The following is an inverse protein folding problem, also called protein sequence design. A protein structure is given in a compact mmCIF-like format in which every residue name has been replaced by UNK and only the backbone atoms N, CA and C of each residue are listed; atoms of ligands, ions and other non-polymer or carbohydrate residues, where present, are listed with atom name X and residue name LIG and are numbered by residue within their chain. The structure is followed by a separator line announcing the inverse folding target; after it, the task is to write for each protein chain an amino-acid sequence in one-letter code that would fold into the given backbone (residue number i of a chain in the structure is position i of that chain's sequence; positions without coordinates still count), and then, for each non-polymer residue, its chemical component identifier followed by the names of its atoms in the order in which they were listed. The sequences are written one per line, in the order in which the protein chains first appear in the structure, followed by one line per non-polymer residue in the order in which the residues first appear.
data_IF_486243939501
#
_entry.id   IF_486243939501
#
_cell.length_a   1.000
_cell.length_b   1.000
_cell.length_c   1.000
_cell.angle_alpha   90.00
_cell.angle_beta   90.00
_cell.angle_gamma   90.00
#
_symmetry.space_group_name_H-M   'P 1'
#
loop_
_entity.id
_entity.type
_entity.pdbx_description
1 polymer ?
#
# COMPACT_ATOMS: atom_id res chain seq x y z
N UNK A 1 -10.39 -5.59 35.03
CA UNK A 1 -10.79 -6.68 33.04
C UNK A 1 -9.62 -6.08 31.99
N UNK A 2 -9.47 -6.69 31.17
CA UNK A 2 -8.53 -5.99 30.45
C UNK A 2 -9.38 -4.73 29.14
N UNK A 3 -8.39 -4.21 28.81
CA UNK A 3 -9.30 -3.15 27.86
C UNK A 3 -8.89 -2.69 26.48
N UNK A 4 -9.69 -2.60 25.35
CA UNK A 4 -8.99 -2.07 23.84
C UNK A 4 -9.91 -0.70 23.94
N UNK A 5 -9.24 -0.03 23.70
CA UNK A 5 -9.30 1.30 22.76
C UNK A 5 -9.70 1.11 21.06
N UNK A 6 -10.82 1.32 20.53
CA UNK A 6 -10.53 1.30 19.56
C UNK A 6 -11.12 3.23 18.81
N UNK A 7 -9.83 3.34 18.13
CA UNK A 7 -10.24 4.89 16.82
C UNK A 7 -11.14 4.28 15.79
N UNK A 8 -12.38 4.48 15.80
CA UNK A 8 -13.57 4.13 15.49
C UNK A 8 -13.69 5.12 14.23
N UNK A 9 -13.13 5.26 13.39
CA UNK A 9 -13.71 6.22 12.19
C UNK A 9 -14.23 5.45 10.66
N UNK A 10 -14.03 4.13 10.88
CA UNK A 10 -14.80 3.36 9.95
C UNK A 10 -15.86 2.32 10.03
N UNK A 11 -16.23 1.76 11.33
CA UNK A 11 -16.57 0.79 11.84
C UNK A 11 -18.37 1.34 11.68
N UNK A 12 -18.97 0.26 11.32
CA UNK A 12 -20.34 -0.17 11.08
C UNK A 12 -21.05 -1.03 12.04
N UNK A 13 -22.06 -0.67 12.71
CA UNK A 13 -22.92 -1.84 13.22
C UNK A 13 -22.71 -3.56 13.22
N UNK A 14 -22.31 -3.82 12.31
CA UNK A 14 -22.06 -5.35 12.07
C UNK A 14 -20.55 -5.54 12.95
N UNK A 15 -19.79 -4.72 12.18
CA UNK A 15 -18.59 -4.43 12.92
C UNK A 15 -18.34 -4.33 14.16
N UNK A 16 -18.86 -3.56 14.88
CA UNK A 16 -18.61 -3.37 16.37
C UNK A 16 -19.30 -4.81 16.88
N UNK A 17 -20.44 -5.35 16.60
CA UNK A 17 -20.96 -6.73 17.38
C UNK A 17 -19.96 -7.67 17.03
N UNK A 18 -19.48 -7.94 16.16
CA UNK A 18 -18.03 -8.94 15.72
C UNK A 18 -16.90 -8.60 16.82
N UNK A 19 -16.63 -7.15 17.02
CA UNK A 19 -15.61 -7.13 17.50
C UNK A 19 -15.84 -7.19 18.46
N UNK A 20 -17.29 -7.05 19.83
CA UNK A 20 -17.37 -6.56 21.00
C UNK A 20 -17.88 -8.31 21.14
N UNK A 21 -18.14 -9.16 20.61
CA UNK A 21 -18.53 -10.79 20.49
C UNK A 21 -16.87 -11.50 20.73
N UNK A 22 -15.99 -10.50 19.61
CA UNK A 22 -14.43 -11.30 20.01
C UNK A 22 -13.91 -11.19 21.33
N UNK A 23 -14.03 -9.53 20.99
CA UNK A 23 -13.51 -8.79 22.49
C UNK A 23 -14.09 -10.12 23.75
N UNK A 24 -15.25 -10.06 24.43
CA UNK A 24 -16.11 -10.70 24.60
C UNK A 24 -15.24 -12.37 25.23
N UNK A 25 -15.28 -12.92 24.22
CA UNK A 25 -14.52 -14.36 24.03
C UNK A 25 -13.33 -14.20 24.58
N UNK A 26 -12.56 -13.53 24.52
CA UNK A 26 -10.51 -13.07 24.72
C UNK A 26 -10.73 -12.83 25.77
N UNK A 27 -11.51 -11.85 26.96
CA UNK A 27 -11.46 -11.72 27.85
C UNK A 27 -11.63 -10.25 28.56
N UNK A 28 -11.96 -9.48 27.03
CA UNK A 28 -11.33 -7.56 26.98
C UNK A 28 -13.14 -7.61 26.88
N UNK A 29 -13.13 -5.87 27.54
CA UNK A 29 -14.13 -5.09 27.32
C UNK A 29 -13.91 -4.22 26.33
N UNK A 30 -14.35 -3.45 25.46
CA UNK A 30 -14.14 -2.63 24.61
C UNK A 30 -14.92 -0.83 24.44
N UNK A 31 -14.04 -0.12 24.34
CA UNK A 31 -14.24 1.25 24.53
C UNK A 31 -14.18 1.52 23.05
N UNK A 32 -14.97 2.42 22.54
CA UNK A 32 -14.81 3.45 20.97
C UNK A 32 -14.77 4.70 20.99
N UNK A 33 -14.17 5.34 20.59
CA UNK A 33 -13.35 6.99 20.44
C UNK A 33 -13.81 7.19 18.62
N UNK A 34 -14.59 7.86 18.52
CA UNK A 34 -15.03 8.46 17.31
C UNK A 34 -13.47 9.12 16.93
N UNK A 35 -13.44 9.17 15.40
CA UNK A 35 -12.15 10.35 15.10
C UNK A 35 -12.97 11.20 14.34
N UNK A 36 -12.27 12.51 14.84
CA UNK A 36 -11.14 12.24 15.15
C UNK A 36 -10.42 12.50 16.58
N UNK A 37 -11.27 12.60 17.56
CA UNK A 37 -11.13 12.14 19.47
C UNK A 37 -10.48 11.55 19.39
N UNK A 38 -9.02 11.96 20.35
CA UNK A 38 -8.54 10.72 21.21
C UNK A 38 -8.65 10.50 21.87
N UNK A 39 -8.26 9.11 23.00
CA UNK A 39 -8.58 8.79 24.02
C UNK A 39 -8.19 10.18 25.44
N UNK A 40 -9.50 10.07 26.10
CA UNK A 40 -9.12 11.11 27.25
C UNK A 40 -7.40 10.57 28.06
N UNK A 41 -6.39 11.78 28.21
CA UNK A 41 -5.53 10.99 29.07
C UNK A 41 -5.49 10.67 30.27
N UNK A 42 -6.58 10.51 31.16
CA UNK A 42 -6.40 9.61 32.28
C UNK A 42 -7.68 8.62 32.18
N UNK A 43 -7.38 8.34 30.97
CA UNK A 43 -7.92 6.86 30.67
C UNK A 43 -7.26 5.82 29.74
N UNK A 44 -5.97 6.40 29.38
CA UNK A 44 -5.12 6.00 29.12
C UNK A 44 -3.77 4.74 29.19
N UNK A 45 -4.07 4.65 30.89
CA UNK A 45 -3.30 3.64 31.48
C UNK A 45 -4.36 2.59 31.30
N UNK A 46 -5.74 2.12 30.91
CA UNK A 46 -6.82 1.55 31.46
C UNK A 46 -6.44 0.32 29.99
N UNK A 47 -5.62 0.95 29.09
CA UNK A 47 -5.81 0.12 27.71
C UNK A 47 -4.70 -1.01 28.04
N UNK A 48 -4.81 -1.83 27.46
CA UNK A 48 -3.59 -3.42 27.62
C UNK A 48 -3.78 -3.06 25.54
N UNK A 49 -4.93 -2.76 24.20
CA UNK A 49 -4.81 -3.12 23.33
C UNK A 49 -5.47 -2.07 22.59
N UNK A 50 -4.71 -1.55 21.80
CA UNK A 50 -5.05 -0.53 20.87
C UNK A 50 -5.49 -0.85 19.31
N UNK A 51 -6.65 -0.62 18.90
CA UNK A 51 -6.89 -0.66 17.32
C UNK A 51 -7.50 0.36 16.84
N UNK A 52 -6.64 0.70 15.14
CA UNK A 52 -7.33 1.70 14.32
C UNK A 52 -5.98 2.99 14.41
N UNK A 53 -5.88 3.72 14.14
CA UNK A 53 -5.14 4.94 13.47
C UNK A 53 -4.69 6.06 15.00
N UNK A 54 -4.60 5.90 16.23
CA UNK A 54 -4.21 7.08 16.59
C UNK A 54 -2.88 7.61 16.45
N UNK A 55 -2.79 9.18 16.92
CA UNK A 55 -1.49 9.58 16.60
C UNK A 55 -0.33 8.98 16.92
N UNK A 56 1.14 8.70 16.47
CA UNK A 56 2.67 8.35 16.53
C UNK A 56 2.69 8.47 18.26
N UNK A 57 2.63 9.95 18.27
CA UNK A 57 3.00 10.46 19.77
C UNK A 57 1.79 10.65 20.86
N UNK A 58 0.86 9.28 20.52
CA UNK A 58 -0.02 9.25 21.56
C UNK A 58 0.16 8.13 22.71
N UNK A 59 1.28 7.37 21.63
CA UNK A 59 1.17 5.63 22.16
C UNK A 59 1.72 5.17 23.41
N UNK A 60 3.33 6.45 23.41
CA UNK A 60 3.94 6.42 25.01
C UNK A 60 3.20 6.72 26.23
N UNK A 61 1.76 7.52 26.06
CA UNK A 61 0.86 7.49 27.40
C UNK A 61 0.32 6.51 27.65
N UNK A 62 0.04 5.34 26.91
CA UNK A 62 -0.58 4.32 27.24
C UNK A 62 0.21 3.39 27.66
N UNK A 63 0.24 3.78 29.39
CA UNK A 63 1.60 2.79 30.30
C UNK A 63 1.30 1.59 30.18
N UNK A 64 0.06 0.83 30.01
CA UNK A 64 0.06 -0.44 30.01
C UNK A 64 -0.37 -1.20 28.73
N UNK A 65 -0.36 -0.14 27.51
CA UNK A 65 -0.04 -0.93 26.17
C UNK A 65 1.39 -1.74 26.54
N UNK A 66 0.03 -3.26 26.04
CA UNK A 66 1.21 -4.69 24.77
C UNK A 66 0.87 -4.69 23.57
N UNK A 67 -0.18 -4.40 23.08
CA UNK A 67 -0.32 -4.29 21.11
C UNK A 67 -1.28 -3.66 20.98
N UNK A 68 -0.56 -2.85 19.50
CA UNK A 68 -0.85 -2.00 19.28
C UNK A 68 -1.16 -2.67 17.51
N UNK A 69 -2.73 -2.93 16.93
CA UNK A 69 -3.14 -3.37 15.81
C UNK A 69 -3.32 -2.14 14.93
N UNK A 70 -2.57 -1.56 13.83
CA UNK A 70 -2.94 -0.57 12.99
C UNK A 70 -3.98 -1.00 11.97
N UNK A 71 -5.05 -0.32 12.01
CA UNK A 71 -6.24 -0.42 10.69
C UNK A 71 -5.36 0.44 9.43
N UNK A 72 -4.55 0.01 8.66
CA UNK A 72 -3.54 0.42 7.94
C UNK A 72 -2.40 -0.74 7.27
N UNK A 73 -1.89 -0.71 6.51
CA UNK A 73 -0.86 -1.29 5.89
C UNK A 73 0.33 -0.96 5.77
N UNK A 74 0.44 0.43 5.57
CA UNK A 74 2.17 0.91 5.92
C UNK A 74 2.44 1.45 7.20
N UNK A 75 3.52 0.98 7.70
CA UNK A 75 3.35 1.19 9.02
C UNK A 75 5.10 2.31 9.60
N UNK A 76 5.44 3.28 8.47
CA UNK A 76 6.31 3.65 8.50
C UNK A 76 6.23 4.90 9.75
N UNK A 77 5.26 5.56 9.66
CA UNK A 77 5.08 6.23 10.95
C UNK A 77 5.25 5.24 12.38
N UNK A 78 5.25 4.77 12.58
CA UNK A 78 5.19 3.81 13.97
C UNK A 78 6.04 2.72 14.12
N UNK A 79 7.72 2.76 13.67
CA UNK A 79 8.32 2.30 13.51
C UNK A 79 9.01 2.49 14.96
N UNK A 80 9.69 3.59 15.25
CA UNK A 80 10.05 4.35 16.43
C UNK A 80 9.85 3.68 17.77
N UNK A 81 11.04 3.29 18.48
CA UNK A 81 10.20 2.24 19.72
C UNK A 81 10.34 3.79 20.69
N UNK A 82 10.79 4.63 20.47
CA UNK A 82 10.32 5.81 21.55
C UNK A 82 9.23 6.37 21.09
N UNK A 83 8.21 6.04 20.89
CA UNK A 83 6.73 5.98 20.75
C UNK A 83 5.90 5.10 21.40
N UNK A 84 6.66 4.07 22.37
CA UNK A 84 5.96 3.31 22.86
C UNK A 84 6.21 3.55 24.25
N UNK A 85 5.43 2.56 25.11
CA UNK A 85 6.05 3.04 26.57
C UNK A 85 6.82 1.76 27.24
N UNK A 86 7.23 0.68 26.48
CA UNK A 86 7.77 -0.21 26.40
C UNK A 86 8.50 -0.67 24.78
N UNK A 87 9.51 -1.37 24.56
CA UNK A 87 10.10 -1.84 23.15
C UNK A 87 9.13 -3.57 23.28
N UNK A 88 9.15 -3.83 24.20
CA UNK A 88 8.18 -5.03 23.92
C UNK A 88 7.19 -4.86 23.41
N UNK A 89 6.16 -4.04 23.15
CA UNK A 89 4.97 -3.33 22.99
C UNK A 89 4.76 -3.95 20.99
N UNK A 90 3.86 -5.12 21.24
CA UNK A 90 3.71 -5.39 19.80
C UNK A 90 3.20 -4.63 18.75
N UNK A 91 3.39 -4.53 17.72
CA UNK A 91 3.02 -3.78 16.27
C UNK A 91 2.56 -4.40 15.16
N UNK A 92 0.87 -4.75 15.05
CA UNK A 92 0.42 -5.33 13.72
C UNK A 92 -0.02 -3.93 13.07
N UNK A 93 -0.43 -4.91 12.20
CA UNK A 93 -0.98 -4.09 10.89
C UNK A 93 -2.23 -4.53 10.34
N UNK A 94 -3.26 -4.11 9.29
CA UNK A 94 -3.51 -4.24 8.41
C UNK A 94 -3.77 -5.27 7.07
N UNK A 95 -2.22 -5.68 6.81
CA UNK A 95 -1.48 -6.47 5.58
C UNK A 95 -2.92 -7.44 5.28
N UNK A 96 -3.13 -7.65 4.41
CA UNK A 96 -4.38 -8.30 3.68
C UNK A 96 -5.35 -7.63 3.48
N UNK A 97 -5.90 -6.15 4.04
CA UNK A 97 -7.11 -5.87 3.30
C UNK A 97 -7.10 -5.12 2.86
N UNK A 98 -6.18 -4.70 1.98
CA UNK A 98 -5.98 -3.39 0.71
C UNK A 98 -5.71 -4.46 -0.41
N UNK A 99 -5.77 -5.23 -0.54
CA UNK A 99 -5.06 -5.55 -1.66
C UNK A 99 -5.69 -5.64 -3.09
N UNK A 100 -7.12 -6.00 -2.83
CA UNK A 100 -8.32 -5.77 -3.66
C UNK A 100 -8.72 -4.44 -4.12
N UNK A 101 -8.96 -3.47 -3.27
CA UNK A 101 -8.49 -1.90 -3.04
C UNK A 101 -7.81 -1.64 -4.25
N UNK A 102 -6.59 -1.91 -3.64
CA UNK A 102 -6.02 -1.12 -4.24
C UNK A 102 -5.13 -1.75 -5.89
N UNK A 103 -5.36 -2.97 -5.75
CA UNK A 103 -5.02 -3.84 -7.11
C UNK A 103 -5.94 -3.24 -8.49
N UNK A 104 -7.38 -3.04 -8.07
CA UNK A 104 -8.76 -2.49 -8.60
C UNK A 104 -8.20 -0.86 -8.78
N UNK A 105 -7.21 -0.31 -8.43
CA UNK A 105 -6.73 1.18 -8.70
C UNK A 105 -5.38 1.30 -9.15
N UNK A 106 -4.42 0.44 -9.05
CA UNK A 106 -3.28 -0.20 -10.20
C UNK A 106 -4.02 -0.51 -11.58
N UNK A 107 -5.11 -1.49 -11.81
CA UNK A 107 -5.72 -1.50 -12.74
C UNK A 107 -6.27 -0.52 -13.88
N UNK A 108 -6.93 0.55 -12.47
CA UNK A 108 -7.59 1.87 -13.48
C UNK A 108 -6.65 2.64 -14.20
N UNK A 109 -5.51 2.95 -13.40
CA UNK A 109 -4.26 3.66 -13.65
C UNK A 109 -3.67 3.23 -15.11
N UNK A 110 -3.48 1.70 -14.99
CA UNK A 110 -2.49 1.55 -15.52
C UNK A 110 -3.14 1.43 -17.43
N UNK A 111 -4.68 0.97 -17.07
CA UNK A 111 -5.22 1.45 -18.19
C UNK A 111 -5.98 2.98 -18.98
N UNK A 112 -5.82 3.74 -17.78
CA UNK A 112 -6.17 4.88 -18.21
C UNK A 112 -4.37 5.69 -19.19
N UNK A 113 -3.71 5.25 -18.35
CA UNK A 113 -1.86 5.31 -19.20
C UNK A 113 -2.03 4.59 -20.62
N UNK A 114 -2.25 2.98 -21.08
CA UNK A 114 -2.44 2.27 -22.17
C UNK A 114 -3.18 3.13 -23.14
N UNK A 115 -4.31 3.60 -22.50
CA UNK A 115 -5.28 4.05 -23.59
C UNK A 115 -5.44 5.48 -23.56
N UNK A 116 -4.13 6.33 -23.11
CA UNK A 116 -4.17 7.84 -23.39
C UNK A 116 -5.76 8.71 -22.59
N UNK A 117 -6.43 8.01 -21.81
CA UNK A 117 -7.30 8.56 -20.87
C UNK A 117 -7.05 10.22 -20.27
N UNK A 118 -5.86 10.36 -19.53
CA UNK A 118 -5.57 12.17 -19.48
C UNK A 118 -5.84 12.98 -20.30
N UNK A 119 -5.11 12.63 -22.03
CA UNK A 119 -5.00 13.47 -22.78
C UNK A 119 -6.37 13.60 -23.52
N UNK A 120 -7.79 12.48 -23.77
CA UNK A 120 -8.80 12.87 -23.90
C UNK A 120 -9.66 13.12 -22.72
N UNK A 121 -9.39 13.60 -21.72
CA UNK A 121 -10.01 14.63 -20.74
C UNK A 121 -9.35 16.11 -20.66
N UNK A 122 -8.66 15.98 -20.90
CA UNK A 122 -8.12 17.27 -21.55
C UNK A 122 -8.10 18.01 -22.97
N UNK A 123 -8.73 16.97 -23.68
CA UNK A 123 -9.39 17.21 -25.04
C UNK A 123 -10.55 17.40 -24.80
N UNK A 124 -11.60 16.56 -23.92
CA UNK A 124 -12.67 17.06 -23.75
C UNK A 124 -13.22 18.50 -23.30
N UNK A 125 -12.54 18.85 -21.78
CA UNK A 125 -12.31 20.07 -21.10
C UNK A 125 -12.03 21.37 -22.18
N UNK A 126 -11.47 21.41 -23.01
CA UNK A 126 -11.22 22.15 -24.24
C UNK A 126 -12.15 21.80 -25.74
N UNK A 127 -12.89 21.20 -25.86
CA UNK A 127 -13.88 21.16 -26.55
C UNK A 127 -13.28 20.17 -27.96
N UNK A 128 -12.10 19.83 -27.50
CA UNK A 128 -11.47 19.14 -29.12
C UNK A 128 -11.98 17.68 -29.42
N UNK A 129 -12.05 17.23 -30.30
CA UNK A 129 -11.98 15.85 -30.47
C UNK A 129 -10.64 15.36 -31.13
N UNK A 130 -9.68 14.92 -30.44
CA UNK A 130 -8.94 14.55 -31.03
C UNK A 130 -8.36 12.92 -30.99
N UNK A 131 -7.34 12.15 -31.72
CA UNK A 131 -7.31 10.80 -31.53
C UNK A 131 -5.84 10.72 -31.20
N UNK A 132 -5.21 10.16 -29.91
CA UNK A 132 -4.28 9.55 -29.60
C UNK A 132 -3.52 7.71 -30.10
N UNK A 133 -2.16 7.99 -30.72
CA UNK A 133 -1.86 6.58 -31.11
C UNK A 133 -0.68 5.95 -31.38
N UNK A 134 0.31 5.30 -30.68
CA UNK A 134 -0.42 3.89 -30.78
C UNK A 134 -1.18 3.67 -29.43
N UNK A 135 -2.79 3.10 -29.54
CA UNK A 135 -3.03 2.51 -28.02
C UNK A 135 -2.53 1.02 -28.01
N UNK A 136 -2.58 0.94 -26.25
CA UNK A 136 -1.65 -0.40 -25.85
C UNK A 136 -2.79 -1.11 -24.89
N UNK A 137 -2.20 -2.10 -24.99
CA UNK A 137 -3.08 -3.42 -23.98
C UNK A 137 -2.52 -3.97 -22.93
N UNK A 138 -3.04 -4.15 -21.38
CA UNK A 138 -2.51 -5.42 -20.26
C UNK A 138 -2.37 -6.73 -21.55
N UNK A 139 -3.51 -6.90 -22.47
CA UNK A 139 -3.39 -8.48 -22.81
C UNK A 139 -2.00 -8.03 -23.95
N UNK A 140 -1.02 -9.28 -23.52
CA UNK A 140 0.34 -10.03 -24.14
C UNK A 140 1.12 -8.57 -24.13
N UNK A 141 1.11 -8.01 -23.14
CA UNK A 141 2.14 -7.12 -22.05
C UNK A 141 3.16 -8.33 -21.32
N UNK A 142 3.87 -8.11 -20.94
CA UNK A 142 4.94 -8.23 -19.88
C UNK A 142 4.55 -7.13 -18.53
N UNK A 143 4.45 -7.59 -17.65
CA UNK A 143 4.32 -7.42 -16.37
C UNK A 143 5.29 -8.04 -15.32
N UNK A 144 5.93 -6.64 -15.10
CA UNK A 144 6.99 -7.24 -13.53
C UNK A 144 6.53 -6.29 -12.46
N UNK A 145 6.47 -7.16 -11.53
CA UNK A 145 5.87 -6.60 -9.99
C UNK A 145 6.97 -6.70 -9.17
N UNK A 146 7.36 -4.99 -8.46
CA UNK A 146 8.31 -5.49 -7.52
C UNK A 146 7.62 -5.08 -5.85
N UNK A 147 7.30 -6.30 -5.35
CA UNK A 147 6.48 -6.59 -4.13
C UNK A 147 5.22 -7.50 -4.47
N UNK A 148 5.65 -8.79 -4.10
CA UNK A 148 4.70 -10.27 -4.17
C UNK A 148 4.16 -10.65 -2.59
N UNK A 149 3.17 -9.36 -2.38
CA UNK A 149 2.93 -9.13 -1.29
C UNK A 149 1.33 -9.17 -1.48
N UNK A 150 0.71 -8.97 -0.54
CA UNK A 150 -1.11 -8.66 -0.71
C UNK A 150 -1.49 -7.85 -2.49
N UNK A 151 -0.71 -6.50 -2.04
CA UNK A 151 -1.45 -5.95 -3.10
C UNK A 151 -0.71 -6.32 -4.45
N UNK A 152 0.42 -6.81 -4.64
CA UNK A 152 1.15 -6.69 -6.10
C UNK A 152 0.22 -8.59 -5.91
N UNK A 153 0.08 -9.72 -5.21
CA UNK A 153 -0.47 -10.56 -5.91
C UNK A 153 -2.28 -10.21 -6.30
N UNK A 154 -2.57 -9.82 -5.72
CA UNK A 154 -3.85 -9.02 -6.03
C UNK A 154 -3.82 -8.41 -7.86
N UNK A 155 -2.74 -8.05 -7.67
CA UNK A 155 -3.07 -6.92 -9.06
C UNK A 155 -2.03 -7.97 -10.40
N UNK A 156 -1.33 -8.65 -9.96
CA UNK A 156 -0.79 -10.35 -10.35
C UNK A 156 -2.14 -10.93 -11.27
N UNK A 157 -3.08 -11.45 -10.31
CA UNK A 157 -4.17 -11.76 -10.57
C UNK A 157 -5.13 -11.09 -11.49
N UNK A 158 -4.85 -9.88 -11.38
CA UNK A 158 -6.26 -9.54 -12.07
C UNK A 158 -5.53 -8.82 -13.76
N UNK A 159 -4.45 -8.39 -13.68
CA UNK A 159 -3.84 -8.62 -14.84
C UNK A 159 -3.42 -9.80 -15.84
N UNK A 160 -3.23 -11.30 -15.42
CA UNK A 160 -3.10 -12.37 -15.50
C UNK A 160 -4.92 -12.65 -16.05
N UNK A 161 -5.74 -12.54 -15.80
CA UNK A 161 -7.47 -12.73 -16.13
C UNK A 161 -7.39 -11.42 -17.31
N UNK A 162 -6.74 -10.59 -17.40
CA UNK A 162 -6.57 -9.58 -18.33
C UNK A 162 -6.00 -10.18 -19.92
N UNK A 163 -5.29 -11.21 -19.28
CA UNK A 163 -4.15 -11.49 -20.71
C UNK A 163 -2.84 -11.64 -21.28
N UNK A 164 -2.44 -10.60 -19.55
CA UNK A 164 -0.92 -10.62 -19.87
C UNK A 164 -0.38 -12.01 -20.12
N UNK A 165 0.92 -11.68 -20.87
CA UNK A 165 1.57 -12.48 -21.70
C UNK A 165 2.68 -13.04 -20.89
N UNK A 166 3.38 -12.58 -19.49
CA UNK A 166 3.78 -12.76 -18.66
C UNK A 166 3.91 -12.01 -17.57
N UNK A 167 3.75 -12.52 -16.05
CA UNK A 167 3.48 -11.48 -14.51
C UNK A 167 4.61 -12.18 -14.25
N UNK A 168 5.62 -11.59 -14.07
CA UNK A 168 6.59 -11.50 -13.18
C UNK A 168 6.68 -10.99 -11.69
N UNK A 169 7.24 -11.34 -10.72
CA UNK A 169 6.92 -11.07 -9.41
C UNK A 169 8.51 -10.90 -8.97
N UNK A 170 9.49 -9.92 -8.43
CA UNK A 170 10.16 -9.35 -7.51
C UNK A 170 9.59 -9.30 -6.20
N UNK A 171 11.02 -9.68 -5.51
CA UNK A 171 10.96 -9.87 -3.89
C UNK A 171 11.93 -10.18 -3.00
N UNK A 172 12.31 -10.11 -1.86
CA UNK A 172 13.30 -10.08 -1.24
C UNK A 172 13.98 -11.68 -1.06
N UNK A 173 13.65 -12.18 -0.90
CA UNK A 173 13.70 -13.78 -0.69
C UNK A 173 13.08 -14.82 -1.88
N UNK A 174 13.39 -15.46 -2.30
CA UNK A 174 12.92 -16.96 -2.95
C UNK A 174 12.26 -17.74 -2.00
N UNK A 175 10.44 -17.62 -2.37
CA UNK A 175 9.86 -18.78 -1.71
C UNK A 175 8.58 -18.82 -2.69
N UNK A 176 8.11 -20.41 -2.78
CA UNK A 176 7.33 -20.38 -3.41
C UNK A 176 6.05 -19.49 -4.12
N UNK A 177 5.85 -19.28 -5.37
CA UNK A 177 5.34 -18.60 -6.28
C UNK A 177 3.96 -19.06 -5.98
N UNK A 178 3.07 -17.07 -5.66
CA UNK A 178 1.06 -17.71 -5.85
C UNK A 178 1.18 -18.08 -7.32
N UNK A 179 0.09 -18.72 -7.46
CA UNK A 179 -0.52 -18.94 -8.88
C UNK A 179 -0.30 -18.19 -9.60
N UNK A 180 -1.07 -16.98 -9.17
CA UNK A 180 -1.14 -15.34 -9.79
C UNK A 180 0.45 -14.99 -10.25
N UNK A 181 1.58 -15.42 -10.59
CA UNK A 181 2.80 -15.11 -10.99
C UNK A 181 3.24 -16.19 -11.19
N UNK A 182 4.26 -16.38 -12.94
CA UNK A 182 4.60 -17.09 -14.11
C UNK A 182 5.93 -17.63 -13.37
N UNK A 183 6.50 -16.08 -12.96
CA UNK A 183 8.11 -16.34 -12.38
C UNK A 183 8.44 -15.32 -11.07
N UNK A 184 8.95 -16.09 -9.80
CA UNK A 184 9.48 -15.31 -8.89
C UNK A 184 10.80 -14.79 -8.68
N UNK A 185 11.62 -13.67 -8.88
CA UNK A 185 12.67 -13.33 -8.99
C UNK A 185 13.27 -12.68 -7.54
N UNK A 186 14.29 -12.21 -7.20
CA UNK A 186 15.10 -11.90 -6.05
C UNK A 186 15.53 -9.96 -6.89
N UNK A 187 15.72 -9.25 -5.88
CA UNK A 187 15.98 -7.98 -5.85
C UNK A 187 17.09 -7.80 -6.93
N UNK A 188 18.40 -8.48 -6.58
CA UNK A 188 19.18 -8.68 -7.28
C UNK A 188 19.27 -9.18 -9.12
N UNK A 189 18.22 -10.01 -9.29
CA UNK A 189 17.39 -9.97 -10.21
C UNK A 189 16.80 -9.35 -11.40
N UNK A 190 16.36 -8.04 -11.06
CA UNK A 190 15.50 -7.21 -11.35
C UNK A 190 16.02 -6.52 -12.80
N UNK A 191 17.34 -6.22 -12.80
CA UNK A 191 18.22 -5.96 -13.65
C UNK A 191 18.21 -6.00 -15.08
N UNK A 192 18.11 -7.83 -14.93
CA UNK A 192 17.84 -8.66 -15.84
C UNK A 192 16.35 -8.69 -16.90
N UNK A 193 15.72 -8.17 -15.72
CA UNK A 193 13.71 -8.47 -16.39
C UNK A 193 13.25 -6.68 -17.01
N UNK A 194 13.97 -5.69 -16.35
CA UNK A 194 13.71 -4.64 -16.95
C UNK A 194 13.53 -4.27 -18.49
N UNK A 195 14.62 -4.73 -19.45
CA UNK A 195 14.60 -4.72 -21.02
C UNK A 195 13.13 -5.36 -21.13
N UNK A 196 13.20 -6.20 -20.92
CA UNK A 196 11.63 -7.06 -21.17
C UNK A 196 10.03 -6.38 -20.63
N UNK A 197 10.18 -5.46 -19.76
CA UNK A 197 8.99 -5.34 -19.10
C UNK A 197 8.17 -3.96 -20.13
N UNK A 198 7.00 -4.65 -20.21
CA UNK A 198 6.18 -3.14 -20.81
C UNK A 198 5.33 -2.18 -19.63
N UNK A 199 5.26 -3.18 -18.34
CA UNK A 199 4.70 -2.61 -17.44
C UNK A 199 5.17 -2.73 -15.92
N UNK A 200 6.27 -1.90 -14.98
CA UNK A 200 6.51 -1.98 -14.36
C UNK A 200 5.43 -1.82 -13.04
N UNK A 201 5.46 -2.29 -11.92
CA UNK A 201 4.33 -2.27 -10.90
C UNK A 201 5.33 -2.41 -9.49
N UNK A 202 4.93 -1.06 -8.90
CA UNK A 202 5.70 -1.01 -7.39
C UNK A 202 4.54 -1.67 -6.50
N UNK A 203 4.76 -2.16 -5.23
CA UNK A 203 3.82 -2.54 -4.24
C UNK A 203 4.81 -2.38 -3.25
N UNK A 204 5.89 -1.75 -2.54
CA UNK A 204 6.68 -2.33 -1.56
C UNK A 204 6.77 -1.32 -0.60
N UNK A 205 6.77 -1.69 0.41
CA UNK A 205 6.92 -1.02 2.10
C UNK A 205 8.17 0.17 2.11
N UNK A 206 8.43 0.76 2.23
CA UNK A 206 9.58 2.05 2.71
C UNK A 206 10.50 1.03 3.71
N UNK A 207 12.12 0.74 2.89
CA UNK A 207 12.37 0.02 3.71
C UNK A 207 14.17 0.43 3.29
N UNK A 208 15.15 0.54 3.79
CA UNK A 208 16.61 0.40 3.66
C UNK A 208 16.94 0.02 2.32
N UNK A 209 16.43 -1.74 2.27
CA UNK A 209 16.59 -2.10 1.24
C UNK A 209 15.40 -1.27 -0.45
N UNK A 210 14.11 -1.05 0.29
CA UNK A 210 13.49 -0.26 -1.02
C UNK A 210 13.64 0.96 -1.30
N UNK A 211 14.19 1.80 -0.50
CA UNK A 211 14.69 3.32 -1.18
C UNK A 211 15.19 2.93 -2.33
N UNK A 212 14.76 3.92 -3.70
CA UNK A 212 15.82 4.09 -5.09
C UNK A 212 15.83 2.71 -5.23
N UNK A 213 15.20 1.58 -5.13
CA UNK A 213 15.27 0.67 -6.04
C UNK A 213 14.91 0.86 -7.41
N UNK A 214 14.02 1.34 -7.93
CA UNK A 214 14.05 1.78 -9.39
C UNK A 214 14.48 3.49 -9.41
N UNK A 215 16.41 2.97 -9.40
CA UNK A 215 17.22 4.14 -9.45
C UNK A 215 17.27 4.88 -10.97
N UNK A 216 17.81 6.12 -11.26
CA UNK A 216 18.48 6.60 -12.49
C UNK A 216 18.54 5.43 -13.63
N UNK A 217 19.95 4.32 -12.85
CA UNK A 217 20.36 3.35 -13.76
C UNK A 217 19.21 2.16 -14.30
N UNK A 218 18.32 1.89 -13.17
CA UNK A 218 17.20 0.94 -13.61
C UNK A 218 16.40 1.82 -14.67
N UNK A 219 15.77 2.48 -14.37
CA UNK A 219 14.89 3.71 -15.36
C UNK A 219 15.55 3.42 -16.63
N UNK A 220 16.67 3.71 -16.79
CA UNK A 220 17.51 3.87 -18.15
C UNK A 220 17.50 2.30 -18.57
N UNK A 221 17.21 0.77 -18.57
CA UNK A 221 17.13 0.08 -18.71
C UNK A 221 15.61 -0.22 -18.81
N UNK A 222 14.77 0.39 -18.79
CA UNK A 222 13.31 0.46 -19.24
C UNK A 222 13.01 0.60 -20.83
N UNK A 223 12.41 -0.27 -21.76
CA UNK A 223 12.15 0.06 -22.81
C UNK A 223 11.40 1.27 -22.63
N UNK A 224 11.80 2.26 -23.69
CA UNK A 224 10.82 3.80 -23.89
C UNK A 224 9.65 3.30 -24.42
N UNK A 225 8.86 2.20 -24.50
CA UNK A 225 7.49 1.98 -24.33
C UNK A 225 7.50 1.29 -23.12
N UNK A 226 7.83 1.67 -22.29
CA UNK A 226 7.04 1.26 -20.56
C UNK A 226 6.55 1.65 -20.00
N UNK A 227 5.74 1.75 -19.37
CA UNK A 227 4.89 2.26 -17.96
C UNK A 227 5.23 1.97 -16.76
N UNK A 228 5.03 2.99 -15.77
CA UNK A 228 5.55 2.85 -14.35
C UNK A 228 4.53 3.06 -13.74
N UNK A 229 3.79 2.17 -13.03
CA UNK A 229 2.69 2.54 -11.58
C UNK A 229 3.63 2.32 -10.65
N UNK A 230 3.41 3.10 -9.49
CA UNK A 230 3.92 2.84 -7.92
C UNK A 230 3.07 3.46 -7.12
N UNK A 231 1.90 2.34 -6.09
CA UNK A 231 1.33 2.84 -5.18
C UNK A 231 1.97 2.11 -3.55
N UNK A 232 3.09 2.37 -4.04
CA UNK A 232 4.05 1.74 -2.71
C UNK A 232 4.14 2.69 -1.61
N UNK A 233 5.64 3.53 -2.41
CA UNK A 233 6.33 4.26 -1.36
C UNK A 233 6.89 5.13 -2.46
N UNK A 234 7.02 6.36 -2.73
CA UNK A 234 7.62 7.89 -3.23
C UNK A 234 9.20 7.02 -3.16
N UNK A 235 9.50 7.32 -2.05
CA UNK A 235 10.97 6.76 -1.65
C UNK A 235 11.43 5.53 -2.36
N UNK A 236 10.42 4.92 -2.92
CA UNK A 236 10.85 3.64 -4.51
C UNK A 236 11.73 3.70 -4.71
N UNK A 237 11.69 5.27 -5.35
CA UNK A 237 11.72 5.81 -7.52
C UNK A 237 12.60 6.81 -7.04
N UNK A 238 14.15 7.24 -8.06
CA UNK A 238 14.28 8.31 -8.36
C UNK A 238 13.31 8.90 -8.49
N UNK A 239 12.72 9.91 -8.39
CA UNK A 239 11.56 11.07 -8.95
C UNK A 239 12.37 11.69 -9.95
N UNK A 240 13.59 12.44 -9.66
CA UNK A 240 13.33 12.93 -10.55
C UNK A 240 14.08 12.52 -11.58
N UNK A 241 15.05 11.15 -11.77
CA UNK A 241 15.15 10.76 -12.91
C UNK A 241 13.85 10.16 -13.80
N UNK A 242 12.51 9.81 -12.86
CA UNK A 242 11.69 9.44 -13.58
C UNK A 242 10.55 10.27 -14.36
N UNK A 243 11.26 11.73 -13.73
CA UNK A 243 10.45 12.80 -14.58
C UNK A 243 11.38 13.57 -15.56
N UNK A 244 12.36 13.13 -15.71
CA UNK A 244 13.56 13.50 -16.63
C UNK A 244 12.86 12.54 -17.67
N UNK A 245 13.37 11.39 -17.49
CA UNK A 245 12.64 10.13 -18.74
C UNK A 245 11.38 10.43 -19.39
N UNK A 246 10.25 10.68 -18.35
CA UNK A 246 9.22 11.20 -18.95
C UNK A 246 9.24 12.46 -20.21
N UNK A 247 9.95 13.51 -19.04
CA UNK A 247 9.85 15.09 -20.04
C UNK A 247 10.42 14.92 -21.54
N UNK A 248 11.27 13.84 -21.31
CA UNK A 248 12.48 13.38 -22.68
C UNK A 248 12.00 12.14 -23.67
N UNK A 249 10.64 11.51 -23.35
CA UNK A 249 10.06 10.22 -24.26
C UNK A 249 10.94 8.60 -24.13
N UNK A 250 11.52 9.18 -23.05
CA UNK A 250 12.26 7.81 -22.74
C UNK A 250 11.58 6.85 -22.29
N UNK A 251 10.19 7.71 -21.71
CA UNK A 251 9.19 6.18 -20.89
C UNK A 251 7.95 6.40 -21.80
N UNK A 252 6.76 5.52 -21.76
CA UNK A 252 6.22 6.03 -22.35
C UNK A 252 4.88 6.88 -21.44
N UNK A 253 5.15 6.07 -19.96
CA UNK A 253 4.17 7.03 -19.06
C UNK A 253 4.49 6.62 -17.52
N UNK A 254 3.79 7.04 -16.78
CA UNK A 254 3.96 6.61 -15.11
C UNK A 254 2.68 6.99 -14.39
N UNK A 255 2.16 6.01 -13.36
CA UNK A 255 1.15 6.26 -12.71
C UNK A 255 1.71 6.25 -11.10
N UNK A 256 1.29 7.33 -10.54
CA UNK A 256 2.33 7.61 -9.16
C UNK A 256 0.62 8.53 -8.10
N UNK A 257 0.37 7.27 -7.20
CA UNK A 257 -0.28 7.27 -6.41
C UNK A 257 0.54 7.72 -4.99
N UNK A 258 2.20 8.01 -4.65
CA UNK A 258 2.67 8.09 -4.12
C UNK A 258 3.93 9.29 -4.52
N UNK A 259 4.09 9.88 -3.38
CA UNK A 259 5.49 10.68 -3.62
C UNK A 259 6.56 10.59 -2.48
N UNK A 260 7.96 11.46 -2.80
CA UNK A 260 8.68 11.19 -1.99
C UNK A 260 8.71 12.49 -0.76
N UNK A 261 7.46 13.33 -1.11
CA UNK A 261 6.82 14.28 -0.27
C UNK A 261 5.65 14.29 -0.50
N UNK A 262 4.97 14.14 0.48
CA UNK A 262 3.56 14.18 0.38
C UNK A 262 3.13 15.69 1.52
N UNK A 263 2.00 16.30 1.34
CA UNK A 263 1.28 16.33 0.01
C UNK A 263 2.59 17.05 -1.15
N UNK A 264 2.46 16.97 -2.54
CA UNK A 264 3.25 17.21 -3.58
C UNK A 264 3.03 19.09 -3.21
N UNK A 265 3.71 19.73 -3.22
CA UNK A 265 4.19 21.27 -3.13
C UNK A 265 3.28 21.66 -4.30
N UNK A 266 3.04 23.16 -4.12
CA UNK A 266 2.51 23.58 -5.18
C UNK A 266 4.15 24.42 -5.94
N UNK A 267 4.12 23.73 -7.31
CA UNK A 267 5.05 23.89 -8.51
C UNK A 267 6.37 23.03 -8.44
N UNK A 268 6.01 21.59 -7.73
CA UNK A 268 6.88 20.54 -7.88
C UNK A 268 6.44 20.26 -9.41
N UNK A 269 7.64 19.69 -10.12
CA UNK A 269 7.74 19.49 -12.00
C UNK A 269 7.24 18.02 -11.82
N UNK A 270 6.61 17.62 -11.03
CA UNK A 270 5.54 16.39 -11.00
C UNK A 270 4.39 16.98 -11.60
N UNK A 271 3.53 17.82 -11.22
CA UNK A 271 2.19 18.68 -11.54
C UNK A 271 2.52 18.91 -12.83
N UNK A 272 3.48 18.71 -13.65
CA UNK A 272 3.86 19.45 -15.57
C UNK A 272 4.52 18.40 -15.90
N UNK A 273 4.91 17.54 -15.77
CA UNK A 273 5.67 16.11 -16.19
C UNK A 273 4.57 15.91 -17.49
N UNK A 274 5.14 15.03 -18.32
CA UNK A 274 4.76 14.55 -19.35
C UNK A 274 4.04 13.10 -19.25
N UNK A 275 3.14 12.74 -19.67
CA UNK A 275 2.26 11.00 -19.58
C UNK A 275 2.62 10.85 -17.94
N UNK A 276 2.40 12.00 -17.02
CA UNK A 276 2.44 11.62 -15.55
C UNK A 276 1.15 11.08 -15.06
N UNK A 277 0.30 10.26 -14.55
CA UNK A 277 -0.67 10.06 -13.76
C UNK A 277 -0.39 10.67 -12.39
N UNK A 278 -1.11 11.32 -11.80
CA UNK A 278 -0.83 11.45 -9.76
C UNK A 278 -2.28 11.05 -9.26
N UNK A 279 -1.89 10.19 -8.57
CA UNK A 279 -3.40 10.26 -7.61
C UNK A 279 -2.62 10.66 -5.85
N UNK A 280 -3.17 11.74 -5.21
CA UNK A 280 -3.38 11.75 -3.89
C UNK A 280 -3.16 10.75 -2.73
N UNK A 281 -2.08 9.61 -2.61
CA UNK A 281 -2.23 8.78 -1.91
C UNK A 281 -3.63 7.99 -1.49
N UNK A 282 -4.24 7.61 -2.39
CA UNK A 282 -5.91 7.45 -2.41
C UNK A 282 -6.01 6.03 -2.29
N UNK A 283 -5.03 4.87 -3.10
CA UNK A 283 -5.19 3.77 -3.67
C UNK A 283 -5.99 2.87 -2.59
N UNK A 284 -5.55 2.72 -1.42
CA UNK A 284 -5.90 2.75 -0.42
C UNK A 284 -6.66 2.94 1.00
N UNK A 285 -7.83 3.66 0.70
CA UNK A 285 -8.59 4.08 1.57
C UNK A 285 -9.64 2.80 1.76
N UNK A 286 -10.73 3.19 2.73
CA UNK A 286 -11.19 2.39 3.56
C UNK A 286 -12.67 3.02 3.15
N UNK A 287 -13.06 3.43 1.69
CA UNK A 287 -14.57 3.45 1.45
C UNK A 287 -14.89 2.39 0.93
N UNK A 288 -14.10 1.29 0.76
CA UNK A 288 -14.78 -0.14 0.20
C UNK A 288 -15.53 -0.71 1.29
N UNK A 289 -16.46 -1.59 0.93
CA UNK A 289 -17.32 -1.99 2.45
C UNK A 289 -16.28 -3.51 2.48
N UNK A 290 -15.71 -4.38 1.21
CA UNK A 290 -15.00 -5.20 1.41
C UNK A 290 -13.50 -4.58 2.29
N UNK A 291 -13.19 -3.69 2.38
CA UNK A 291 -11.83 -3.32 2.99
C UNK A 291 -11.80 -3.22 4.23
N UNK A 292 -13.06 -2.93 4.82
CA UNK A 292 -13.51 -2.53 6.06
C UNK A 292 -13.70 -3.50 6.59
N UNK A 293 -14.52 -4.14 5.98
CA UNK A 293 -14.89 -6.11 6.58
C UNK A 293 -13.83 -6.41 6.92
N UNK A 294 -12.57 -7.10 5.85
CA UNK A 294 -11.69 -7.44 5.63
C UNK A 294 -10.70 -7.42 6.27
N UNK A 295 -10.71 -5.64 7.03
CA UNK A 295 -9.58 -5.16 8.25
C UNK A 295 -9.93 -5.58 9.98
N UNK A 296 -10.99 -5.53 10.06
CA UNK A 296 -12.10 -5.92 11.50
C UNK A 296 -12.43 -6.97 11.28
N UNK A 297 -11.82 -8.06 10.16
CA UNK A 297 -11.67 -9.76 10.40
C UNK A 297 -10.68 -9.70 10.83
N UNK A 298 -9.39 -9.26 10.39
CA UNK A 298 -8.02 -9.61 10.65
C UNK A 298 -7.24 -9.42 11.74
N UNK A 299 -8.30 -7.78 12.45
CA UNK A 299 -8.20 -7.69 14.21
C UNK A 299 -8.91 -8.69 15.16
N UNK A 300 -9.99 -9.09 14.61
CA UNK A 300 -10.59 -10.02 15.02
C UNK A 300 -9.86 -11.11 15.08
N UNK A 301 -9.17 -12.00 14.04
CA UNK A 301 -8.61 -13.03 13.77
C UNK A 301 -7.47 -13.00 15.03
N UNK A 302 -6.41 -11.75 14.64
CA UNK A 302 -5.43 -11.46 16.00
C UNK A 302 -5.67 -12.03 17.45
N UNK A 303 -6.85 -10.79 17.61
CA UNK A 303 -7.37 -10.73 19.29
C UNK A 303 -7.65 -12.07 19.88
N UNK A 304 -8.49 -13.39 18.79
CA UNK A 304 -8.74 -14.60 19.13
C UNK A 304 -7.58 -15.18 19.47
N UNK A 305 -6.12 -14.71 18.86
CA UNK A 305 -4.57 -15.29 19.37
C UNK A 305 -4.55 -15.00 20.21
N UNK A 306 -4.44 -13.97 20.86
CA UNK A 306 -3.79 -12.81 21.64
C UNK A 306 -4.78 -13.04 22.80
N UNK A 307 -6.15 -13.71 22.82
CA UNK A 307 -6.66 -13.84 23.71
C UNK A 307 -6.09 -15.27 24.48
N UNK A 308 -6.02 -16.69 23.81
CA UNK A 308 -5.15 -17.01 23.84
C UNK A 308 -3.64 -17.50 24.72
N UNK A 309 -3.30 -16.39 24.34
CA UNK A 309 -1.46 -15.84 24.79
C UNK A 309 -0.88 -16.18 23.94
N UNK A 310 -1.45 -16.31 22.30
CA UNK A 310 -0.61 -16.54 21.28
C UNK A 310 -0.43 -15.13 20.63
N UNK A 311 0.81 -15.10 19.61
CA UNK A 311 1.17 -13.50 18.90
C UNK A 311 0.47 -13.51 17.82
N UNK A 312 0.31 -11.97 17.45
CA UNK A 312 -0.40 -12.13 16.38
C UNK A 312 0.08 -12.47 15.22
N UNK A 313 -1.04 -12.67 14.10
CA UNK A 313 -0.42 -13.62 12.74
C UNK A 313 0.73 -11.97 12.22
N UNK A 314 -0.20 -10.99 12.41
CA UNK A 314 0.20 -10.15 11.09
C UNK A 314 1.55 -8.61 12.00
N UNK A 315 2.11 -9.13 12.78
CA UNK A 315 3.67 -8.81 13.57
C UNK A 315 4.42 -8.32 12.81
N UNK A 316 4.98 -6.48 12.72
CA UNK A 316 5.90 -6.23 12.28
C UNK A 316 7.10 -6.04 13.04
N UNK A 317 7.92 -6.56 12.22
CA UNK A 317 9.29 -6.06 12.99
C UNK A 317 9.73 -4.60 12.68
N UNK A 318 9.69 -4.06 13.57
CA UNK A 318 9.74 -2.36 13.27
C UNK A 318 11.15 -2.39 13.22
N UNK A 319 12.54 -2.89 13.15
CA UNK A 319 13.83 -3.03 12.42
C UNK A 319 14.14 -2.96 11.14
N UNK A 320 12.90 -3.86 10.53
CA UNK A 320 12.68 -4.08 8.80
C UNK A 320 11.67 -3.48 8.26
N UNK A 321 10.81 -3.30 9.49
CA UNK A 321 9.63 -2.58 8.67
C UNK A 321 8.09 -2.76 8.02
N UNK A 322 8.16 -4.28 8.54
CA UNK A 322 7.03 -5.16 7.99
C UNK A 322 7.33 -5.84 8.47
#
# INVERSE_FOLDING_TARGET
MRKIAIYDSFTEPKHRRLIDETAARAGFTVDYYAAPAAVPADKRGDYEVIYGMPKPGELKDFVNLKWFCGSFAGVDAYLDDSLYPSPEVMLSNSSGAYGVTIAEHMVMVTLMLLRHAPAYCADQAAGRWGRVLPMRSIMGSTITIVGTGDIGTEFARRAKAMGAAAVRGVRRTKKAADPAFDEIHTNDELDALLPDTDILALALPATGETKGILSAARLALLPKTAYVVNVGRGSAIDQAALLDALNHDRLAGAALDVFEQEPIPAGDPAWTAKNLLITPHISGQMSLGYTRDRNVQLFCEDLERYGRGEKPLRLVDRRIGY
#
